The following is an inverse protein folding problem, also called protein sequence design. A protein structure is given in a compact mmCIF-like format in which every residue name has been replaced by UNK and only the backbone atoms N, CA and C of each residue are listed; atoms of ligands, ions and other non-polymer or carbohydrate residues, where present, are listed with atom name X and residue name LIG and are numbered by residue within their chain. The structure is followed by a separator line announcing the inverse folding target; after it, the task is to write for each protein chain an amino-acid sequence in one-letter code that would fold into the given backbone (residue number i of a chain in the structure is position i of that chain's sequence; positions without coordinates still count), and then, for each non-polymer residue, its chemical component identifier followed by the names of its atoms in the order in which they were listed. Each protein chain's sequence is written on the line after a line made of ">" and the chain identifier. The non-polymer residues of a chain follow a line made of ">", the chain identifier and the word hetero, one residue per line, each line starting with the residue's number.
data_IF_290551351575
#
_entry.id   IF_290551351575
#
_cell.length_a   1.000
_cell.length_b   1.000
_cell.length_c   1.000
_cell.angle_alpha   90.00
_cell.angle_beta   90.00
_cell.angle_gamma   90.00
#
_symmetry.space_group_name_H-M   'P 1'
#
loop_
_entity.id
_entity.type
_entity.pdbx_description
1 polymer ?
#
# COMPACT_ATOMS: atom_id res chain seq x y z
N UNK A 1 -0.24 33.11 23.52
CA UNK A 1 -1.50 32.95 22.43
C UNK A 1 -0.40 32.90 20.58
N UNK A 2 0.51 33.67 20.22
CA UNK A 2 1.16 32.80 19.19
C UNK A 2 1.87 31.56 19.06
N UNK A 3 2.26 31.14 20.78
CA UNK A 3 2.43 29.55 20.52
C UNK A 3 2.08 28.45 20.36
N UNK A 4 0.31 28.80 21.13
CA UNK A 4 -0.71 27.98 21.27
C UNK A 4 -1.05 28.17 19.84
N UNK A 5 -1.13 28.82 19.09
CA UNK A 5 -1.51 28.83 17.68
C UNK A 5 -0.61 28.23 16.89
N UNK A 6 1.09 27.99 16.76
CA UNK A 6 2.09 26.81 16.88
C UNK A 6 1.54 25.44 16.88
N UNK A 7 0.81 25.59 18.30
CA UNK A 7 0.80 24.32 18.59
C UNK A 7 -0.15 23.46 17.52
N UNK A 8 -1.09 23.79 17.52
CA UNK A 8 -2.29 23.95 16.79
C UNK A 8 -1.88 23.62 15.29
N UNK A 9 -1.08 24.03 14.47
CA UNK A 9 -0.69 24.19 13.60
C UNK A 9 0.31 23.12 13.06
N UNK A 10 1.16 22.78 14.32
CA UNK A 10 1.67 21.58 14.31
C UNK A 10 0.85 20.29 14.15
N UNK A 11 0.03 20.51 15.25
CA UNK A 11 -0.64 19.19 15.49
C UNK A 11 -1.64 18.97 14.63
N UNK A 12 -1.85 20.34 14.05
CA UNK A 12 -2.69 19.39 12.19
C UNK A 12 -2.14 18.95 11.23
N UNK A 13 -0.45 19.35 11.14
CA UNK A 13 0.03 18.80 9.94
C UNK A 13 0.63 17.59 10.96
N UNK A 14 0.28 17.39 11.74
CA UNK A 14 0.96 16.01 12.33
C UNK A 14 0.01 14.50 12.64
N UNK A 15 -1.38 15.35 12.60
CA UNK A 15 -2.86 14.42 11.95
C UNK A 15 -2.94 13.91 10.83
N UNK A 16 -2.39 14.93 9.39
CA UNK A 16 -2.51 14.80 8.04
C UNK A 16 -1.27 13.52 7.68
N UNK A 17 -0.46 14.01 8.36
CA UNK A 17 0.30 12.71 8.00
C UNK A 17 0.65 11.82 8.69
N UNK A 18 -0.15 11.48 9.81
CA UNK A 18 -0.63 10.03 10.54
C UNK A 18 -1.35 9.24 10.07
N UNK A 19 -1.05 8.06 9.57
CA UNK A 19 -1.78 6.82 8.59
C UNK A 19 -1.93 6.16 9.73
N UNK A 20 -1.69 5.80 11.10
CA UNK A 20 -2.00 4.63 12.23
C UNK A 20 -2.92 4.94 12.83
N UNK A 21 -3.92 4.15 13.41
CA UNK A 21 -5.11 4.83 14.46
C UNK A 21 -4.20 5.03 15.56
N UNK A 22 -3.02 4.22 16.03
CA UNK A 22 -2.01 4.88 17.06
C UNK A 22 -2.11 5.66 17.15
N UNK A 23 -1.32 6.62 16.88
CA UNK A 23 -0.44 7.61 16.20
C UNK A 23 -1.82 8.58 16.26
N UNK A 24 -2.66 8.74 15.77
CA UNK A 24 -3.97 9.02 15.89
C UNK A 24 -4.70 9.24 17.32
N UNK A 25 -4.79 7.70 17.83
CA UNK A 25 -4.69 7.81 19.42
C UNK A 25 -4.05 9.09 20.01
N UNK A 26 -2.81 9.02 20.34
CA UNK A 26 -2.05 10.34 20.63
C UNK A 26 -1.81 11.38 20.60
N UNK A 27 -2.05 11.65 19.08
CA UNK A 27 -2.75 12.92 18.86
C UNK A 27 -4.06 13.73 19.00
N UNK A 28 -4.70 12.93 19.08
CA UNK A 28 -6.28 13.08 19.97
C UNK A 28 -6.21 13.86 21.56
N UNK A 29 -5.36 12.61 22.00
CA UNK A 29 -4.98 13.26 23.52
C UNK A 29 -4.12 14.15 23.67
N UNK A 30 -3.42 14.52 22.61
CA UNK A 30 -2.64 16.17 23.01
C UNK A 30 -3.28 17.14 22.30
N UNK A 31 -4.37 16.89 21.32
CA UNK A 31 -5.59 17.80 20.97
C UNK A 31 -6.38 18.07 22.54
N UNK A 32 -7.04 17.07 23.24
CA UNK A 32 -7.84 17.40 24.35
C UNK A 32 -6.85 18.58 25.00
N UNK A 33 -6.05 18.30 25.28
CA UNK A 33 -4.80 18.91 26.63
C UNK A 33 -5.05 20.39 26.02
N UNK A 34 -4.82 20.45 24.25
CA UNK A 34 -4.37 21.63 23.76
C UNK A 34 -5.62 22.44 23.82
N UNK A 35 -7.19 22.07 23.59
CA UNK A 35 -8.35 22.13 23.68
C UNK A 35 -8.77 23.24 25.20
N UNK A 36 -7.67 22.47 26.30
CA UNK A 36 -7.88 22.69 27.07
C UNK A 36 -7.33 23.99 28.10
N UNK A 37 -5.97 23.71 27.51
CA UNK A 37 -5.28 25.63 27.80
C UNK A 37 -5.76 26.45 26.59
N UNK A 38 -6.41 26.15 25.51
CA UNK A 38 -7.09 27.33 24.60
C UNK A 38 -8.54 27.55 25.04
N UNK A 39 -9.12 26.74 26.39
CA UNK A 39 -10.71 27.52 26.47
C UNK A 39 -10.07 29.35 26.87
N UNK A 40 -11.27 29.73 26.96
CA UNK A 40 -11.18 31.17 27.25
C UNK A 40 -10.59 31.97 25.85
N UNK A 41 -9.59 31.42 25.24
CA UNK A 41 -8.95 31.97 24.14
C UNK A 41 -10.07 32.22 22.85
N UNK A 42 -9.18 33.21 21.98
CA UNK A 42 -9.87 33.34 20.77
C UNK A 42 -9.43 32.17 19.35
N UNK A 43 -8.58 31.11 20.11
CA UNK A 43 -8.36 29.92 19.48
C UNK A 43 -9.48 29.15 19.92
N UNK A 44 -10.15 29.09 20.65
CA UNK A 44 -10.70 27.67 21.36
C UNK A 44 -11.45 27.43 20.12
N UNK A 45 -12.23 28.03 19.07
CA UNK A 45 -12.96 27.64 18.05
C UNK A 45 -11.96 26.32 17.50
N UNK A 46 -10.66 27.52 16.88
CA UNK A 46 -9.43 26.31 16.24
C UNK A 46 -9.23 25.37 16.62
N UNK A 47 -8.85 24.95 17.92
CA UNK A 47 -8.46 23.78 18.89
C UNK A 47 -9.69 22.77 18.46
N UNK A 48 -11.35 23.00 18.73
CA UNK A 48 -12.48 22.44 18.67
C UNK A 48 -12.65 21.56 17.58
N UNK A 49 -12.40 22.70 16.37
CA UNK A 49 -12.31 21.82 15.22
C UNK A 49 -11.07 21.03 14.73
N UNK A 50 -10.33 21.56 14.97
CA UNK A 50 -8.91 20.25 15.50
C UNK A 50 -9.23 18.95 15.61
N UNK A 51 -9.66 19.20 16.81
CA UNK A 51 -9.84 18.25 18.17
C UNK A 51 -11.17 16.88 17.34
N UNK A 52 -12.31 17.51 16.55
CA UNK A 52 -13.37 16.90 15.65
C UNK A 52 -12.63 16.54 14.25
N UNK A 53 -11.74 17.25 13.66
CA UNK A 53 -10.68 16.39 12.86
C UNK A 53 -10.64 15.40 12.91
N UNK A 54 -9.73 15.19 13.73
CA UNK A 54 -8.69 14.03 14.61
C UNK A 54 -10.06 12.62 14.67
N UNK A 55 -10.84 13.65 15.21
CA UNK A 55 -11.57 12.49 15.38
C UNK A 55 -12.37 11.58 14.62
N UNK A 56 -12.31 12.50 13.57
CA UNK A 56 -13.12 12.13 11.93
C UNK A 56 -12.18 11.08 11.22
N UNK A 57 -10.63 11.55 11.47
CA UNK A 57 -9.41 10.68 10.83
C UNK A 57 -9.59 9.54 11.54
N UNK A 58 -9.62 9.36 12.79
CA UNK A 58 -9.57 7.87 13.74
C UNK A 58 -10.94 7.29 13.42
N UNK A 59 -12.26 7.70 12.86
CA UNK A 59 -13.34 7.42 12.61
C UNK A 59 -13.00 6.54 11.36
N UNK A 60 -12.89 7.10 10.34
CA UNK A 60 -12.28 6.92 9.12
C UNK A 60 -11.37 5.12 8.84
N UNK A 61 -10.27 5.57 9.68
CA UNK A 61 -8.98 4.86 9.89
C UNK A 61 -9.63 3.53 11.00
N UNK A 62 -10.72 3.52 11.93
CA UNK A 62 -11.86 2.87 12.20
C UNK A 62 -12.22 1.81 11.48
N UNK A 63 -12.95 2.14 10.11
CA UNK A 63 -14.00 1.48 9.34
C UNK A 63 -13.33 0.27 9.19
N UNK A 64 -14.63 -1.32 9.14
CA UNK A 64 -14.03 -2.60 9.28
C UNK A 64 -13.36 -2.61 7.74
N UNK A 65 -13.65 -1.55 6.56
CA UNK A 65 -13.22 -2.21 5.68
C UNK A 65 -11.71 -1.76 5.22
N UNK A 66 -11.18 -0.62 6.23
CA UNK A 66 -9.84 -0.07 6.37
C UNK A 66 -9.18 -0.95 7.15
N UNK A 67 -9.71 -1.43 8.11
CA UNK A 67 -9.25 -2.45 9.19
C UNK A 67 -8.60 -4.16 8.37
N UNK A 68 -9.91 -4.69 7.69
CA UNK A 68 -9.52 -6.16 6.97
C UNK A 68 -8.60 -5.93 5.56
N UNK A 69 -8.59 -4.48 5.09
CA UNK A 69 -6.99 -4.05 4.21
C UNK A 69 -6.16 -4.43 4.47
N UNK A 70 -5.73 -3.40 5.85
CA UNK A 70 -4.37 -3.50 6.51
C UNK A 70 -4.05 -4.82 6.77
N UNK A 71 -4.86 -5.76 7.38
CA UNK A 71 -5.05 -7.27 7.68
C UNK A 71 -4.62 -8.10 6.46
N UNK A 72 -4.92 -8.01 4.81
CA UNK A 72 -4.98 -8.79 3.94
C UNK A 72 -3.51 -7.91 3.50
N UNK A 73 -3.20 -6.15 3.40
CA UNK A 73 -2.13 -6.13 2.87
C UNK A 73 -1.00 -6.42 3.84
N UNK A 74 -0.87 -6.48 5.07
CA UNK A 74 0.18 -7.46 6.41
C UNK A 74 0.31 -8.75 6.19
N UNK A 75 -0.57 -9.45 5.46
CA UNK A 75 -0.46 -11.08 5.74
C UNK A 75 -0.15 -11.04 3.80
N UNK A 76 -0.31 -10.44 3.02
CA UNK A 76 0.64 -10.81 1.92
C UNK A 76 2.04 -10.41 1.93
N UNK A 77 2.58 -9.42 2.73
CA UNK A 77 4.35 -8.80 2.56
C UNK A 77 4.53 -10.06 3.81
N UNK A 78 3.84 -10.39 4.33
CA UNK A 78 4.98 -11.46 5.22
C UNK A 78 5.20 -12.66 4.46
N UNK A 79 4.04 -13.35 3.24
CA UNK A 79 4.45 -14.18 2.85
C UNK A 79 5.68 -13.79 1.46
N UNK A 80 5.61 -12.71 1.33
CA UNK A 80 6.71 -12.30 0.04
C UNK A 80 7.93 -12.19 0.88
N UNK A 81 7.71 -11.99 1.92
CA UNK A 81 9.27 -11.46 2.54
C UNK A 81 9.77 -12.47 3.43
N UNK A 82 8.84 -13.00 4.33
CA UNK A 82 9.62 -13.96 5.03
C UNK A 82 9.62 -15.63 4.20
N UNK A 83 8.78 -16.04 3.52
CA UNK A 83 8.31 -17.31 3.13
C UNK A 83 8.66 -17.53 1.76
N UNK A 84 8.50 -16.54 0.60
CA UNK A 84 9.21 -16.43 -0.46
C UNK A 84 9.17 -17.60 -1.33
N UNK A 85 8.75 -18.68 -1.35
CA UNK A 85 8.20 -19.46 -2.27
C UNK A 85 7.05 -19.24 -2.88
N UNK A 86 7.11 -20.49 -4.62
CA UNK A 86 6.30 -20.10 -5.51
C UNK A 86 4.78 -20.41 -4.69
N UNK A 87 5.02 -21.21 -3.96
CA UNK A 87 3.07 -21.49 -3.34
C UNK A 87 2.67 -20.13 -2.63
N UNK A 88 3.82 -19.40 -1.89
CA UNK A 88 3.34 -18.06 -0.73
C UNK A 88 3.12 -17.13 -1.53
N UNK A 89 4.14 -16.84 -2.68
CA UNK A 89 3.88 -15.77 -3.86
C UNK A 89 2.13 -15.95 -4.69
N UNK A 90 1.73 -17.02 -5.24
CA UNK A 90 0.65 -17.26 -5.48
C UNK A 90 0.06 -17.31 -4.46
N UNK A 91 -0.67 -17.67 -3.37
CA UNK A 91 -1.25 -17.28 -1.95
C UNK A 91 -1.38 -15.43 -1.56
N UNK A 92 -0.47 -15.05 -1.85
CA UNK A 92 -0.13 -13.53 -1.62
C UNK A 92 -0.78 -12.64 -2.84
N UNK A 93 -0.75 -12.94 -4.27
CA UNK A 93 -1.77 -12.46 -5.20
C UNK A 93 -2.72 -12.45 -5.20
N UNK A 94 -3.42 -13.84 -4.51
CA UNK A 94 -5.24 -14.09 -3.85
C UNK A 94 -4.99 -13.05 -3.11
N UNK A 95 -4.41 -12.54 -2.11
CA UNK A 95 -5.01 -12.33 -1.17
C UNK A 95 -5.06 -10.62 -1.28
N UNK A 96 -3.82 -10.47 -2.03
CA UNK A 96 -3.98 -8.59 -2.45
C UNK A 96 -4.62 -8.57 -3.77
N UNK A 97 -5.61 -9.53 -4.66
CA UNK A 97 -6.24 -9.54 -5.32
C UNK A 97 -7.74 -9.26 -4.07
N UNK A 98 -8.21 -9.60 -3.35
CA UNK A 98 -9.31 -9.51 -2.36
C UNK A 98 -8.34 -7.98 -1.82
N UNK A 99 -7.85 -7.74 -1.65
CA UNK A 99 -7.45 -6.02 -1.25
C UNK A 99 -7.66 -5.07 -2.00
N UNK A 100 -7.93 -5.40 -3.30
CA UNK A 100 -7.88 -4.44 -4.70
C UNK A 100 -9.08 -4.18 -4.94
N UNK A 101 -10.25 -5.65 -4.69
CA UNK A 101 -11.59 -5.41 -4.40
C UNK A 101 -12.35 -4.19 -3.51
N UNK A 102 -11.55 -4.08 -3.23
CA UNK A 102 -12.01 -3.59 -1.66
C UNK A 102 -11.61 -1.92 -1.96
N UNK A 103 -10.55 -1.85 -2.02
CA UNK A 103 -10.07 -0.11 -2.64
C UNK A 103 -8.83 -0.60 -3.79
N UNK A 104 -9.14 -0.70 -5.55
CA UNK A 104 -8.66 -0.58 -6.74
C UNK A 104 -7.61 0.24 -6.13
N UNK A 105 -7.28 1.65 -5.98
CA UNK A 105 -6.37 3.00 -5.71
C UNK A 105 -5.48 2.57 -4.66
N UNK A 106 -5.89 1.57 -4.01
CA UNK A 106 -4.70 1.14 -2.80
C UNK A 106 -2.93 0.95 -3.39
N UNK A 107 -2.07 2.37 -2.47
CA UNK A 107 -0.86 1.84 -3.21
C UNK A 107 -0.12 1.00 -2.59
N UNK A 108 -0.45 0.72 -1.37
CA UNK A 108 0.61 0.09 -0.99
C UNK A 108 0.12 -2.12 -1.26
N UNK A 109 -1.01 -2.45 -1.45
CA UNK A 109 -1.47 -3.07 -2.56
C UNK A 109 -0.85 -3.31 -4.03
N UNK A 110 -1.31 -2.58 -4.65
CA UNK A 110 -0.23 -1.89 -5.99
C UNK A 110 1.11 -2.19 -5.93
N UNK A 111 2.10 -1.66 -4.41
CA UNK A 111 2.92 -1.76 -4.57
C UNK A 111 3.50 -3.37 -4.28
N UNK A 112 3.01 -3.80 -3.41
CA UNK A 112 3.58 -5.53 -3.09
C UNK A 112 2.90 -6.76 -4.49
N UNK A 113 2.04 -6.33 -5.25
CA UNK A 113 1.30 -6.84 -6.55
C UNK A 113 2.49 -7.23 -7.38
N UNK A 114 3.46 -5.62 -7.62
CA UNK A 114 4.62 -5.48 -8.34
C UNK A 114 5.79 -6.10 -7.59
N UNK A 115 5.96 -6.29 -6.59
CA UNK A 115 7.12 -7.12 -5.86
C UNK A 115 7.14 -8.65 -6.25
N UNK A 116 5.83 -8.99 -5.71
CA UNK A 116 5.23 -10.62 -6.01
C UNK A 116 5.20 -10.72 -7.36
N UNK A 117 4.86 -9.97 -8.38
CA UNK A 117 4.84 -10.48 -10.36
C UNK A 117 6.81 -10.26 -10.19
N UNK A 118 7.71 -9.97 -9.45
CA UNK A 118 8.87 -10.08 -9.59
C UNK A 118 9.77 -11.66 -9.58
N UNK A 119 9.04 -12.09 -8.90
CA UNK A 119 9.47 -13.44 -8.14
C UNK A 119 9.73 -14.39 -9.43
N UNK A 120 8.59 -14.60 -10.20
CA UNK A 120 8.27 -15.33 -10.86
C UNK A 120 7.58 -14.91 -12.88
N UNK A 121 7.72 -15.46 -13.98
CA UNK A 121 7.50 -14.92 -14.83
C UNK A 121 5.54 -15.66 -14.85
N UNK A 122 5.23 -16.61 -14.63
CA UNK A 122 3.64 -16.72 -14.40
C UNK A 122 3.09 -15.81 -13.07
N UNK A 123 4.04 -15.55 -12.00
CA UNK A 123 3.45 -13.84 -11.17
C UNK A 123 3.07 -13.74 -11.88
N UNK A 124 4.46 -12.65 -12.70
CA UNK A 124 3.86 -11.36 -13.55
C UNK A 124 2.94 -11.51 -14.47
N UNK A 125 2.63 -12.61 -14.85
CA UNK A 125 1.18 -12.69 -15.87
C UNK A 125 0.12 -12.94 -15.02
N UNK A 126 0.09 -13.27 -13.85
CA UNK A 126 -1.32 -12.97 -12.99
C UNK A 126 -1.43 -11.68 -12.24
N UNK A 127 -0.03 -10.94 -12.03
CA UNK A 127 -0.20 -9.06 -11.63
C UNK A 127 -1.13 -8.55 -12.44
N UNK A 128 -0.42 -8.49 -14.28
CA UNK A 128 -1.02 -8.01 -14.94
C UNK A 128 -2.25 -8.35 -15.43
N UNK A 129 -2.77 -9.25 -15.47
CA UNK A 129 -4.24 -9.38 -15.56
C UNK A 129 -4.96 -8.99 -14.64
N UNK A 130 -4.70 -9.10 -12.84
CA UNK A 130 -5.09 -8.58 -12.13
C UNK A 130 -5.10 -6.66 -12.69
N UNK A 131 -4.32 -6.36 -12.94
CA UNK A 131 -4.04 -4.91 -12.81
C UNK A 131 -5.18 -4.20 -14.19
N UNK A 132 -4.62 -5.18 -15.36
CA UNK A 132 -5.79 -4.82 -16.33
C UNK A 132 -7.41 -4.81 -16.48
N UNK A 133 -7.80 -5.97 -14.97
CA UNK A 133 -8.95 -6.03 -15.15
C UNK A 133 -9.82 -4.61 -13.84
N UNK A 134 -8.84 -4.27 -12.84
CA UNK A 134 -9.04 -3.11 -12.33
C UNK A 134 -8.54 -1.38 -12.70
N UNK A 135 -8.32 -1.84 -14.16
CA UNK A 135 -7.81 -0.75 -15.07
C UNK A 135 -6.50 0.46 -14.24
N UNK A 136 -5.90 -0.72 -13.36
CA UNK A 136 -4.35 0.28 -12.87
C UNK A 136 -3.37 0.10 -14.06
N UNK A 137 -3.03 1.49 -14.38
CA UNK A 137 -1.56 1.76 -15.16
C UNK A 137 -0.85 1.52 -14.65
N UNK A 138 0.22 0.78 -15.08
CA UNK A 138 1.54 0.48 -14.73
C UNK A 138 1.96 1.67 -15.24
N UNK A 139 3.47 1.80 -14.27
CA UNK A 139 3.89 2.39 -15.33
C UNK A 139 4.70 1.70 -15.71
N UNK A 140 5.45 1.54 -17.17
CA UNK A 140 6.12 0.36 -17.71
C UNK A 140 7.36 -0.22 -17.50
N UNK A 141 7.49 -0.93 -16.62
CA UNK A 141 9.25 -1.38 -15.99
C UNK A 141 9.45 -1.98 -17.27
N UNK A 142 10.36 -1.68 -17.77
CA UNK A 142 11.31 -2.30 -18.96
C UNK A 142 11.58 -3.54 -18.61
N UNK A 143 10.62 -4.12 -19.85
CA UNK A 143 10.80 -5.74 -19.81
C UNK A 143 12.16 -6.57 -20.08
N UNK A 144 12.47 -7.04 -19.17
CA UNK A 144 13.89 -7.84 -19.58
C UNK A 144 13.53 -8.85 -21.09
N UNK A 145 14.23 -8.45 -22.10
CA UNK A 145 14.27 -9.27 -23.24
C UNK A 145 14.47 -10.58 -23.06
N UNK A 146 13.49 -11.41 -23.35
CA UNK A 146 13.59 -12.41 -23.58
C UNK A 146 14.71 -13.38 -24.71
N UNK A 147 15.86 -14.20 -24.42
CA UNK A 147 16.19 -14.91 -25.40
C UNK A 147 15.90 -15.43 -26.35
N UNK A 148 15.86 -15.38 -27.77
CA UNK A 148 14.94 -16.61 -28.61
C UNK A 148 15.67 -17.54 -28.25
N UNK A 149 15.02 -18.68 -27.43
CA UNK A 149 15.63 -20.46 -27.37
C UNK A 149 15.14 -20.74 -28.88
N UNK A 150 16.00 -20.74 -30.19
CA UNK A 150 15.80 -21.52 -30.77
C UNK A 150 16.44 -23.09 -30.82
N UNK A 151 15.49 -23.59 -31.05
CA UNK A 151 15.74 -25.65 -30.83
C UNK A 151 16.80 -26.28 -31.54
N UNK A 152 17.56 -27.03 -30.97
CA UNK A 152 18.01 -28.48 -31.69
C UNK A 152 17.05 -28.87 -31.31
N UNK A 153 17.52 -30.07 -32.08
CA UNK A 153 17.99 -31.06 -31.92
C UNK A 153 18.49 -32.18 -33.77
N UNK A 154 19.64 -32.81 -33.43
CA UNK A 154 20.41 -32.90 -34.39
C UNK A 154 19.70 -34.62 -35.18
N UNK A 155 20.38 -35.48 -36.05
CA UNK A 155 22.00 -35.44 -37.06
C UNK A 155 21.24 -36.29 -38.03
N UNK A 156 21.81 -35.82 -39.77
CA UNK A 156 22.56 -37.30 -40.32
C UNK A 156 23.32 -36.83 -41.20
N UNK A 157 24.53 -37.22 -41.29
CA UNK A 157 25.73 -37.47 -42.59
C UNK A 157 24.97 -37.42 -43.84
N UNK A 158 25.49 -37.41 -45.42
CA UNK A 158 27.24 -37.43 -45.96
C UNK A 158 27.50 -36.07 -46.71
N UNK A 159 28.52 -36.08 -46.95
CA UNK A 159 29.46 -36.29 -48.10
C UNK A 159 28.95 -35.34 -49.49
N UNK A 160 29.94 -34.48 -50.09
CA UNK A 160 30.30 -34.63 -51.40
C UNK A 160 31.66 -33.33 -51.46
N UNK A 161 32.75 -33.67 -51.75
CA UNK A 161 33.90 -32.85 -52.55
C UNK A 161 33.22 -32.04 -53.67
N UNK A 162 34.28 -30.86 -54.44
CA UNK A 162 35.25 -30.96 -54.83
C UNK A 162 36.82 -30.40 -54.50
#
# INVERSE_FOLDING_TARGET
>A
MQELQRAIDELRRRAHAASDPQSLAELQQEARDLLTEAKNTPLEQKAQALFAEIADLQSKSARPDTAAMRGLVRRARIRIEIAGDDDDIDEAIDILADALRMDAGNADAISLLQRAGAHSAQARQRVQDLFSRHDIQQAPSATPSEPPRRNEPPPAAPARQP
#
